data_IF_346343065718
#
_entry.id   IF_346343065718
#
_cell.length_a   1.000
_cell.length_b   1.000
_cell.length_c   1.000
_cell.angle_alpha   90.00
_cell.angle_beta   90.00
_cell.angle_gamma   90.00
#
_symmetry.space_group_name_H-M   'P 1'
#
loop_
_entity.id
_entity.type
_entity.pdbx_description
1 polymer ?
#
# COMPACT_ATOMS: atom_id res chain seq x y z
N UNK A 1 -1.65 7.69 0.31
CA UNK A 1 -2.65 8.79 0.09
C UNK A 1 -3.21 7.81 -0.79
N UNK A 2 -3.11 7.85 -2.34
CA UNK A 2 -3.52 7.22 -3.56
C UNK A 2 -4.11 5.45 -3.05
N UNK A 3 -3.19 4.59 -2.52
CA UNK A 3 -4.02 3.73 -2.39
C UNK A 3 -4.85 3.66 -1.07
N UNK A 4 -4.70 4.03 0.06
CA UNK A 4 -5.71 4.36 1.16
C UNK A 4 -7.26 5.01 0.34
N UNK A 5 -6.94 6.31 -0.37
CA UNK A 5 -8.10 6.72 -0.80
C UNK A 5 -8.82 5.25 -1.82
N UNK A 6 -8.09 5.19 -2.55
CA UNK A 6 -8.45 3.52 -3.45
C UNK A 6 -9.30 2.85 -2.60
N UNK A 7 -8.57 2.54 -1.22
CA UNK A 7 -9.51 1.40 -0.42
C UNK A 7 -10.15 1.61 0.50
N UNK A 8 -10.59 3.60 0.46
CA UNK A 8 -11.78 3.94 0.93
C UNK A 8 -13.23 3.69 0.04
N UNK A 9 -12.57 4.29 -1.13
CA UNK A 9 -13.31 4.46 -2.15
C UNK A 9 -13.88 3.44 -2.16
N UNK A 10 -13.25 1.82 -2.54
CA UNK A 10 -13.88 0.78 -2.73
C UNK A 10 -14.96 0.36 -2.15
N UNK A 11 -14.37 0.50 -0.30
CA UNK A 11 -15.30 -0.13 1.18
C UNK A 11 -16.43 0.55 0.76
N UNK A 12 -16.16 1.83 0.51
CA UNK A 12 -18.14 2.83 0.93
C UNK A 12 -18.52 2.73 -0.72
N UNK A 13 -17.76 2.69 -1.30
CA UNK A 13 -18.98 2.89 -2.69
C UNK A 13 -18.83 1.63 -3.38
N UNK A 14 -18.75 0.38 -2.79
CA UNK A 14 -18.84 -1.10 -3.72
C UNK A 14 -19.59 -2.27 -2.43
N UNK A 15 -18.52 -1.82 -1.32
CA UNK A 15 -18.38 -3.43 -0.54
C UNK A 15 -19.71 -2.72 1.03
N UNK A 16 -19.93 -1.91 0.97
CA UNK A 16 -20.83 -1.63 1.97
C UNK A 16 -22.32 -1.74 1.93
N UNK A 17 -22.39 -2.36 0.02
CA UNK A 17 -23.38 -3.11 -0.19
C UNK A 17 -23.79 -4.57 0.12
N UNK A 18 -22.90 -5.56 0.86
CA UNK A 18 -22.40 -6.93 1.60
C UNK A 18 -23.34 -6.56 2.65
N UNK A 19 -22.58 -5.85 3.67
CA UNK A 19 -23.20 -5.90 4.63
C UNK A 19 -23.95 -4.13 4.87
N UNK A 20 -23.90 -4.32 6.71
CA UNK A 20 -24.23 -2.83 6.66
C UNK A 20 -22.48 -1.96 6.96
N UNK A 21 -22.69 -0.50 6.56
CA UNK A 21 -21.40 0.05 6.18
C UNK A 21 -20.24 0.02 7.49
N UNK A 22 -20.77 0.22 8.57
CA UNK A 22 -19.89 0.39 9.68
C UNK A 22 -19.12 -1.46 10.58
N UNK A 23 -19.74 -2.39 9.77
CA UNK A 23 -19.97 -3.56 10.15
C UNK A 23 -18.44 -3.91 8.75
N UNK A 24 -18.47 -3.95 7.92
CA UNK A 24 -17.87 -3.89 6.59
C UNK A 24 -16.61 -3.16 6.96
N UNK A 25 -16.54 -1.36 7.45
CA UNK A 25 -15.52 -0.92 7.54
C UNK A 25 -14.56 -1.15 8.88
N UNK A 26 -15.30 -2.02 10.04
CA UNK A 26 -14.84 -2.58 11.19
C UNK A 26 -13.86 -3.62 10.69
N UNK A 27 -14.22 -4.43 9.76
CA UNK A 27 -13.82 -5.66 9.52
C UNK A 27 -13.06 -5.66 8.44
N UNK A 28 -12.87 -4.60 7.85
CA UNK A 28 -11.45 -4.01 6.63
C UNK A 28 -10.50 -3.54 7.63
N UNK A 29 -10.70 -2.35 8.29
CA UNK A 29 -9.85 -2.00 9.30
C UNK A 29 -8.91 -3.29 10.09
N UNK A 30 -9.80 -3.95 10.49
CA UNK A 30 -9.26 -4.27 11.59
C UNK A 30 -8.20 -5.89 10.54
N UNK A 31 -8.56 -6.81 9.86
CA UNK A 31 -7.83 -7.28 8.90
C UNK A 31 -6.22 -6.76 8.35
N UNK A 32 -6.81 -5.25 7.47
CA UNK A 32 -6.07 -4.45 7.25
C UNK A 32 -4.56 -4.52 8.27
N UNK A 33 -5.41 -4.12 9.60
CA UNK A 33 -3.77 -3.87 10.49
C UNK A 33 -3.43 -5.03 10.76
N UNK A 34 -4.29 -6.12 11.28
CA UNK A 34 -3.62 -7.61 11.93
C UNK A 34 -2.62 -8.10 11.11
N UNK A 35 -2.95 -8.21 9.91
CA UNK A 35 -2.57 -8.72 8.42
C UNK A 35 -1.00 -8.05 8.62
N UNK A 36 -0.76 -7.00 9.37
CA UNK A 36 1.17 -6.00 9.24
C UNK A 36 1.88 -6.68 9.88
N UNK A 37 0.83 -7.28 10.87
CA UNK A 37 2.21 -7.84 11.83
C UNK A 37 3.05 -9.31 11.30
N UNK A 38 2.08 -10.22 10.93
CA UNK A 38 2.61 -11.43 10.21
C UNK A 38 3.29 -10.82 8.81
N UNK A 39 2.62 -10.31 8.36
CA UNK A 39 3.42 -10.03 6.41
C UNK A 39 4.86 -8.80 7.39
N UNK A 40 4.68 -8.26 8.13
CA UNK A 40 6.22 -7.46 8.96
C UNK A 40 6.98 -8.65 9.07
N UNK A 41 6.49 -9.65 9.72
CA UNK A 41 7.43 -10.99 10.45
C UNK A 41 8.50 -11.57 9.20
N UNK A 42 7.29 -11.68 8.07
CA UNK A 42 7.66 -12.50 6.68
C UNK A 42 8.56 -11.63 5.90
N UNK A 43 8.39 -10.03 5.61
CA UNK A 43 9.00 -9.62 4.54
C UNK A 43 10.72 -9.15 5.79
N UNK A 44 10.98 -9.55 7.23
CA UNK A 44 12.17 -9.43 7.90
C UNK A 44 12.97 -10.72 7.70
N UNK A 45 12.14 -11.64 7.55
CA UNK A 45 12.63 -13.02 7.64
C UNK A 45 13.28 -12.95 5.76
N UNK A 46 12.90 -12.18 5.33
CA UNK A 46 13.17 -11.99 3.46
C UNK A 46 14.38 -11.79 3.25
N UNK A 47 14.32 -10.33 4.26
CA UNK A 47 14.73 -9.38 3.82
C UNK A 47 16.82 -10.16 4.65
N UNK A 48 16.49 -11.00 5.19
CA UNK A 48 17.79 -11.73 5.98
C UNK A 48 18.39 -12.58 5.37
N UNK A 49 17.53 -13.02 3.87
CA UNK A 49 18.14 -14.03 3.29
C UNK A 49 18.64 -13.32 1.95
N UNK A 50 18.20 -12.02 1.66
CA UNK A 50 18.52 -11.37 0.55
C UNK A 50 19.38 -10.13 0.69
N UNK A 51 20.28 -9.88 -0.21
CA UNK A 51 21.48 -9.01 0.13
C UNK A 51 20.96 -8.07 -0.60
N UNK A 52 20.03 -7.47 -1.78
CA UNK A 52 18.89 -6.36 -1.90
C UNK A 52 17.89 -6.03 -0.55
N UNK A 53 18.67 -5.68 0.48
CA UNK A 53 17.72 -5.37 1.33
C UNK A 53 16.47 -4.37 1.20
N UNK A 54 16.31 -3.83 0.43
CA UNK A 54 15.20 -2.62 -0.10
C UNK A 54 13.91 -3.43 -1.16
N UNK A 55 14.69 -4.34 -2.17
CA UNK A 55 13.76 -5.68 -2.85
C UNK A 55 12.71 -6.11 -2.23
N UNK A 56 12.76 -6.50 -1.15
CA UNK A 56 11.09 -7.14 -0.68
C UNK A 56 10.22 -5.81 -0.10
N UNK A 57 10.70 -5.18 0.55
CA UNK A 57 9.77 -3.80 0.58
C UNK A 57 9.44 -3.44 -0.63
N UNK A 58 9.95 -3.18 -1.68
CA UNK A 58 9.47 -2.70 -3.13
C UNK A 58 8.17 -3.73 -3.82
N UNK A 59 8.78 -5.50 -3.30
CA UNK A 59 7.63 -5.91 -4.21
C UNK A 59 6.37 -6.23 -3.13
N UNK A 60 6.16 -5.78 -1.90
CA UNK A 60 5.24 -5.83 -1.18
C UNK A 60 4.41 -4.80 -1.21
N UNK A 61 5.22 -3.57 -1.28
CA UNK A 61 4.53 -2.49 -1.80
C UNK A 61 3.72 -2.22 -3.16
N UNK A 62 4.60 -2.35 -3.67
CA UNK A 62 4.13 -3.21 -5.57
C UNK A 62 2.48 -3.72 -5.44
N UNK A 63 3.44 -5.33 -5.03
CA UNK A 63 2.07 -6.24 -5.35
C UNK A 63 0.58 -5.95 -4.13
N UNK A 64 0.92 -5.20 -3.12
CA UNK A 64 -0.33 -4.66 -2.83
C UNK A 64 -1.30 -4.02 -3.39
N UNK A 65 0.03 -2.52 -4.31
CA UNK A 65 -0.66 -1.73 -5.02
C UNK A 65 -1.90 -2.83 -5.93
N UNK A 66 -1.40 -3.09 -7.20
CA UNK A 66 -1.64 -4.24 -7.80
C UNK A 66 -2.43 -4.97 -7.24
N UNK A 67 -2.46 -5.24 -6.32
CA UNK A 67 -3.58 -6.42 -5.53
C UNK A 67 -4.88 -5.22 -5.58
N UNK A 68 -5.07 -4.13 -4.73
CA UNK A 68 -6.35 -3.42 -4.22
C UNK A 68 -6.97 -3.18 -5.79
N UNK A 69 -5.87 -2.56 -6.59
CA UNK A 69 -6.20 -1.96 -7.75
C UNK A 69 -7.10 -3.29 -8.86
N UNK A 70 -6.53 -4.46 -8.74
CA UNK A 70 -7.13 -5.24 -9.33
C UNK A 70 -8.75 -5.81 -8.60
N UNK A 71 -8.74 -5.45 -6.99
CA UNK A 71 -9.93 -6.10 -6.52
C UNK A 71 -11.10 -4.42 -7.19
N UNK A 72 -10.43 -3.59 -7.16
CA UNK A 72 -11.15 -2.42 -7.64
C UNK A 72 -12.02 -2.61 -8.62
N UNK A 73 -11.31 -3.16 -9.40
CA UNK A 73 -11.34 -3.13 -11.17
C UNK A 73 -12.67 -4.45 -11.20
N UNK A 74 -12.34 -5.23 -9.90
CA UNK A 74 -13.29 -6.50 -10.12
C UNK A 74 -14.78 -6.23 -9.94
N UNK A 75 -14.79 -5.13 -8.58
CA UNK A 75 -15.76 -4.05 -8.09
C UNK A 75 -16.35 -3.45 -9.43
N UNK A 76 -15.59 -2.85 -10.21
CA UNK A 76 -16.28 -1.90 -10.69
C UNK A 76 -17.10 -2.15 -12.43
N UNK A 77 -16.62 -3.27 -13.13
CA UNK A 77 -16.21 -3.88 -14.30
C UNK A 77 -17.04 -5.25 -14.12
N UNK A 78 -16.78 -6.44 -12.76
CA UNK A 78 -17.74 -7.69 -12.71
C UNK A 78 -18.39 -7.37 -11.71
N UNK A 79 -18.73 -6.58 -10.85
CA UNK A 79 -19.85 -6.08 -9.91
C UNK A 79 -19.67 -6.81 -8.71
N UNK A 80 -18.28 -7.62 -8.75
CA UNK A 80 -18.02 -8.55 -7.69
C UNK A 80 -17.66 -8.27 -6.33
N UNK A 81 -19.23 -8.63 -5.62
CA UNK A 81 -19.04 -7.56 -4.22
C UNK A 81 -19.05 -9.10 -3.16
N UNK A 82 -18.45 -9.43 -2.35
CA UNK A 82 -18.00 -10.62 -1.94
C UNK A 82 -17.25 -10.18 -0.32
N UNK A 83 -17.27 -10.97 0.62
CA UNK A 83 -16.36 -10.93 1.73
C UNK A 83 -15.06 -11.32 1.35
N UNK A 84 -14.93 -12.23 0.38
CA UNK A 84 -13.94 -12.72 -0.21
C UNK A 84 -12.64 -11.14 -0.77
N UNK A 85 -13.73 -10.58 -1.53
CA UNK A 85 -13.39 -9.09 -1.90
C UNK A 85 -13.12 -7.76 -1.07
N UNK A 86 -13.59 -8.16 0.54
CA UNK A 86 -13.04 -7.52 1.57
C UNK A 86 -11.55 -8.37 1.76
N UNK A 87 -11.33 -8.91 2.13
CA UNK A 87 -10.36 -9.84 2.59
C UNK A 87 -9.08 -9.30 1.59
N UNK A 88 -9.49 -9.68 0.54
CA UNK A 88 -8.50 -9.04 -0.85
C UNK A 88 -8.33 -8.12 -1.00
N UNK A 89 -8.91 -6.85 -0.22
CA UNK A 89 -8.91 -5.31 -0.59
C UNK A 89 -7.67 -5.39 1.04
N UNK A 90 -8.40 -5.70 2.00
CA UNK A 90 -7.50 -6.11 3.64
C UNK A 90 -5.98 -6.32 3.13
N UNK A 91 -5.69 -7.64 2.27
CA UNK A 91 -4.46 -7.70 1.78
C UNK A 91 -3.48 -6.81 1.24
N UNK A 92 -4.31 -6.14 0.07
CA UNK A 92 -3.51 -5.45 -0.77
C UNK A 92 -3.21 -3.91 0.19
N UNK A 93 -3.74 -3.63 0.80
CA UNK A 93 -3.73 -2.16 1.97
C UNK A 93 -2.40 -2.80 2.70
N UNK A 94 -2.56 -3.69 3.09
CA UNK A 94 -1.64 -4.86 4.16
C UNK A 94 -0.18 -4.89 3.68
N UNK A 95 -0.23 -5.79 2.51
CA UNK A 95 0.59 -5.47 1.55
C UNK A 95 1.81 -3.93 1.42
N UNK A 96 0.81 -3.14 0.60
CA UNK A 96 1.56 -1.99 0.24
C UNK A 96 2.04 -1.00 1.86
N UNK A 97 1.43 -1.19 3.03
CA UNK A 97 1.43 -0.11 4.34
C UNK A 97 3.24 -0.71 4.82
N UNK A 98 3.06 -2.30 4.85
CA UNK A 98 4.34 -3.00 5.24
C UNK A 98 5.07 -2.79 4.52
N UNK A 99 4.97 -2.78 2.90
CA UNK A 99 6.74 -2.62 1.92
C UNK A 99 6.98 -1.04 2.37
N UNK A 100 5.83 -0.30 2.08
CA UNK A 100 6.00 1.42 2.26
C UNK A 100 6.62 1.71 3.51
N UNK A 101 6.18 1.32 4.39
CA UNK A 101 6.84 1.63 5.87
C UNK A 101 8.42 0.74 6.24
N UNK A 102 8.78 -0.45 5.75
CA UNK A 102 10.33 -0.79 5.30
C UNK A 102 11.09 0.24 4.44
N UNK A 103 10.37 0.67 3.58
CA UNK A 103 11.32 1.50 2.58
C UNK A 103 11.63 3.02 3.36
N UNK A 104 10.50 3.32 3.84
CA UNK A 104 10.53 4.53 4.69
C UNK A 104 11.79 4.66 5.88
N UNK A 105 11.52 3.46 6.68
CA UNK A 105 12.51 3.10 7.16
C UNK A 105 14.00 3.31 6.90
N UNK A 106 14.09 2.36 6.27
CA UNK A 106 15.64 2.17 5.41
C UNK A 106 15.98 3.78 4.64
N UNK A 107 15.11 4.07 4.41
CA UNK A 107 15.34 5.85 3.76
C UNK A 107 15.87 6.27 4.28
N UNK A 108 14.95 6.82 5.93
CA UNK A 108 15.14 7.67 7.24
C UNK A 108 16.63 7.17 7.85
N UNK A 109 16.98 5.82 7.65
CA UNK A 109 18.42 5.21 8.14
C UNK A 109 19.41 5.83 7.44
N UNK A 110 19.60 6.27 6.40
CA UNK A 110 20.26 7.08 5.58
C UNK A 110 20.73 8.13 5.18
N UNK A 111 19.18 9.24 5.84
CA UNK A 111 19.40 10.64 5.73
C UNK A 111 19.37 10.67 7.18
N UNK A 112 19.76 12.18 6.70
CA UNK A 112 19.72 13.12 8.47
C UNK A 112 18.16 13.34 9.47
N UNK A 113 17.25 12.75 8.39
CA UNK A 113 16.07 13.38 8.72
C UNK A 113 15.67 12.20 9.35
N UNK A 114 16.14 11.54 10.43
CA UNK A 114 15.72 10.57 10.98
C UNK A 114 14.67 10.19 11.70
N UNK A 115 13.66 9.31 11.22
CA UNK A 115 12.12 9.67 11.78
C UNK A 115 11.37 10.11 11.50
N UNK A 116 11.46 11.44 10.24
CA UNK A 116 10.32 11.85 9.44
C UNK A 116 9.59 10.76 8.14
N UNK A 117 10.66 10.09 8.14
CA UNK A 117 10.19 9.15 6.34
C UNK A 117 9.16 8.31 6.32
N UNK A 118 8.78 8.49 7.52
CA UNK A 118 7.69 7.19 7.92
C UNK A 118 6.52 7.90 8.70
N UNK A 119 6.29 9.24 9.06
CA UNK A 119 5.65 10.40 8.92
C UNK A 119 4.85 10.66 7.39
N UNK A 120 6.00 11.07 6.87
CA UNK A 120 5.57 11.47 5.37
C UNK A 120 5.06 10.46 4.61
N UNK A 121 5.34 9.22 4.80
CA UNK A 121 4.81 8.17 4.37
C UNK A 121 3.04 7.62 4.31
N UNK A 122 3.19 8.01 6.15
CA UNK A 122 1.54 7.44 6.65
C UNK A 122 0.38 8.76 6.63
N UNK A 123 1.03 10.04 6.72
CA UNK A 123 -0.32 11.18 7.05
C UNK A 123 -0.82 11.37 5.80
N UNK A 124 -0.07 11.53 4.28
CA UNK A 124 -0.41 11.77 2.87
C UNK A 124 -1.81 10.40 3.15
N UNK A 125 -1.73 9.22 3.64
CA UNK A 125 -2.74 8.00 3.93
C UNK A 125 -3.90 8.30 4.45
N UNK A 126 -3.71 8.77 5.39
CA UNK A 126 -4.82 9.70 6.70
C UNK A 126 -5.92 10.76 5.64
N UNK A 127 -5.74 10.86 4.85
CA UNK A 127 -6.07 12.03 3.88
C UNK A 127 -6.73 11.44 2.89
N UNK A 128 -5.97 10.58 2.15
CA UNK A 128 -6.62 9.76 1.27
C UNK A 128 -7.82 9.34 1.31
N UNK A 129 -7.67 8.69 3.21
CA UNK A 129 -8.84 7.46 3.10
C UNK A 129 -9.98 8.31 3.39
N UNK A 130 -9.82 9.92 3.96
CA UNK A 130 -10.78 10.39 4.39
C UNK A 130 -12.04 11.43 2.99
N UNK A 131 -10.80 11.25 2.57
CA UNK A 131 -11.47 11.83 0.91
C UNK A 131 -11.79 10.93 -0.24
N UNK A 132 -11.22 9.84 0.06
CA UNK A 132 -12.48 8.41 -0.84
C UNK A 132 -13.03 8.12 -0.11
N UNK A 133 -13.62 7.90 0.68
CA UNK A 133 -14.86 7.71 1.59
C UNK A 133 -15.72 8.80 1.43
N UNK A 134 -15.28 10.20 1.36
CA UNK A 134 -16.03 11.38 1.42
C UNK A 134 -16.46 11.17 0.01
N UNK A 135 -15.58 11.18 -1.25
CA UNK A 135 -16.11 11.04 -2.69
C UNK A 135 -16.86 9.73 -2.99
N UNK A 136 -16.77 9.11 -2.14
CA UNK A 136 -17.83 7.85 -2.74
C UNK A 136 -18.95 7.80 -1.97
N UNK A 137 -19.22 8.77 -1.09
CA UNK A 137 -20.43 8.61 -0.21
C UNK A 137 -21.45 9.94 -1.67
N UNK A 138 -20.77 11.08 -1.53
CA UNK A 138 -21.37 12.21 -2.68
C UNK A 138 -21.24 12.30 -4.21
N UNK A 139 -20.07 11.42 -4.69
CA UNK A 139 -20.01 11.15 -5.96
C UNK A 139 -19.88 9.69 -6.73
N UNK A 140 -20.72 8.69 -6.35
CA UNK A 140 -20.86 8.02 -6.86
C UNK A 140 -20.93 7.89 -8.71
N UNK A 141 -19.61 8.83 -9.52
CA UNK A 141 -19.70 8.57 -10.40
C UNK A 141 -18.81 7.35 -11.07
N UNK A 142 -19.03 6.55 -12.05
CA UNK A 142 -18.37 5.58 -12.90
C UNK A 142 -17.09 6.17 -13.89
N UNK A 143 -17.00 7.87 -13.78
CA UNK A 143 -15.95 8.38 -14.85
C UNK A 143 -14.93 8.98 -13.94
N UNK A 144 -15.22 9.13 -12.55
CA UNK A 144 -14.04 9.39 -11.34
C UNK A 144 -13.47 8.02 -10.97
N UNK A 145 -13.73 7.07 -11.40
CA UNK A 145 -13.36 5.66 -11.37
C UNK A 145 -12.06 5.10 -12.23
N UNK A 146 -11.94 5.78 -13.56
CA UNK A 146 -11.53 6.06 -14.42
C UNK A 146 -10.22 6.57 -14.56
N UNK A 147 -10.52 8.00 -14.13
CA UNK A 147 -9.56 9.20 -13.72
C UNK A 147 -8.67 8.16 -12.95
N UNK A 148 -9.09 8.13 -11.73
CA UNK A 148 -8.23 7.15 -10.22
C UNK A 148 -7.40 6.36 -10.79
N UNK A 149 -8.21 5.23 -11.75
CA UNK A 149 -6.87 3.76 -12.31
C UNK A 149 -6.43 4.73 -12.99
N UNK A 150 -6.52 5.56 -14.19
CA UNK A 150 -5.62 6.08 -15.24
C UNK A 150 -4.38 6.90 -14.28
N UNK A 151 -4.70 7.47 -13.01
CA UNK A 151 -3.53 8.06 -12.28
C UNK A 151 -2.90 6.81 -11.32
N UNK A 152 -3.30 5.80 -10.71
CA UNK A 152 -2.76 4.90 -10.15
C UNK A 152 -1.54 4.12 -11.07
N UNK A 153 -2.46 3.47 -12.50
CA UNK A 153 -1.39 2.99 -13.25
C UNK A 153 -0.63 3.80 -13.77
N UNK A 154 -0.45 4.64 -13.91
CA UNK A 154 0.49 5.83 -14.36
C UNK A 154 1.66 5.85 -13.05
N UNK A 155 1.62 5.92 -11.80
CA UNK A 155 2.17 5.73 -10.67
C UNK A 155 2.96 4.60 -10.36
N UNK A 156 2.09 2.89 -10.61
CA UNK A 156 2.23 2.17 -10.71
C UNK A 156 3.89 1.86 -11.48
N UNK A 157 3.38 2.40 -12.97
CA UNK A 157 3.89 2.61 -13.85
C UNK A 157 5.62 3.08 -13.85
N UNK A 158 5.48 4.40 -13.34
CA UNK A 158 6.70 4.87 -12.65
C UNK A 158 7.60 4.31 -11.79
N UNK A 159 7.19 3.56 -10.63
CA UNK A 159 7.55 3.21 -9.46
C UNK A 159 8.46 1.90 -9.86
N UNK A 160 7.52 1.53 -11.03
CA UNK A 160 8.52 -0.11 -11.99
C UNK A 160 9.60 0.47 -12.26
N UNK A 161 9.33 1.51 -12.84
CA UNK A 161 10.89 2.10 -13.99
C UNK A 161 11.86 2.39 -12.83
N UNK A 162 11.55 3.18 -11.96
CA UNK A 162 12.57 3.53 -11.04
C UNK A 162 13.03 2.90 -10.03
N UNK A 163 12.39 1.41 -10.11
CA UNK A 163 12.72 -0.06 -9.19
C UNK A 163 13.53 -0.25 -10.14
N UNK A 164 13.67 -0.10 -11.55
CA UNK A 164 14.31 -0.90 -12.48
C UNK A 164 15.50 -0.16 -12.61
N UNK A 165 15.76 1.54 -12.44
CA UNK A 165 16.29 2.00 -12.72
C UNK A 165 17.57 1.94 -11.26
N UNK A 166 16.84 1.54 -10.25
CA UNK A 166 17.48 2.15 -8.85
C UNK A 166 19.03 1.13 -8.90
N UNK A 167 19.94 1.79 -8.98
CA UNK A 167 21.35 1.60 -8.38
C UNK A 167 21.32 0.48 -7.12
N UNK A 168 21.91 -0.92 -7.06
CA UNK A 168 21.69 -1.29 -5.69
C UNK A 168 22.37 -0.25 -4.56
N UNK A 169 22.66 -0.48 -3.24
CA UNK A 169 23.27 0.76 -2.47
C UNK A 169 24.25 -0.26 -2.54
N UNK A 170 25.48 0.38 -2.57
CA UNK A 170 27.17 0.19 -2.78
C UNK A 170 26.83 -0.42 -1.13
N UNK A 171 26.79 -0.97 -0.34
CA UNK A 171 27.34 -1.23 1.48
C UNK A 171 28.26 -0.48 1.57
N UNK A 172 28.58 -0.13 2.53
CA UNK A 172 29.75 0.34 2.46
C UNK A 172 30.75 -0.56 3.01
N UNK A 173 32.17 -0.87 2.72
CA UNK A 173 33.17 -2.37 3.15
C UNK A 173 32.85 -2.38 4.66
N UNK A 174 32.99 -3.44 4.86
CA UNK A 174 33.16 -4.04 6.41
C UNK A 174 34.34 -3.85 7.06
N UNK A 175 35.54 -3.12 6.14
CA UNK A 175 36.26 -2.44 6.31
C UNK A 175 36.10 -1.12 6.89
N UNK A 176 35.48 0.00 6.71
CA UNK A 176 35.22 1.24 7.16
C UNK A 176 34.78 1.13 8.51
N UNK A 177 33.57 0.64 9.14
CA UNK A 177 32.59 0.39 10.17
C UNK A 177 34.07 -0.02 11.35
N UNK A 178 35.13 -1.05 11.25
CA UNK A 178 36.36 -0.69 12.30
C UNK A 178 37.04 -0.16 12.71
N UNK A 179 37.08 1.37 11.51
CA UNK A 179 38.23 2.67 11.94
C UNK A 179 37.00 3.30 12.42
N UNK A 180 35.97 3.28 13.10
CA UNK A 180 35.08 4.12 14.60
C UNK A 180 35.23 3.59 15.33
#
# INVERSE_FOLDING_TARGET
MLEDFLCAYTVFGYLTMIAEPELVFLWYNFCAFAMQLPFGALIDLWMQKTDRKLRPGMIFALGGLVLTLLVYLACLFLHVRSGLTVILLCLGNCLFHVGGGVISIKEDDRSSYQGKGLGVFVAPGAIGLYIGGLISYFFYVRSTAAVILLITAGLCFRSLQLYRNCPDPVLPDSADLISL
#
